data_IF_359847393220
#
_entry.id   IF_359847393220
#
_cell.length_a   1.000
_cell.length_b   1.000
_cell.length_c   1.000
_cell.angle_alpha   90.00
_cell.angle_beta   90.00
_cell.angle_gamma   90.00
#
_symmetry.space_group_name_H-M   'P 1'
#
loop_
_entity.id
_entity.type
_entity.pdbx_description
1 polymer ?
#
# COMPACT_ATOMS: atom_id res chain seq x y z
N UNK A 1 -19.32 -28.58 -12.06
CA UNK A 1 -18.16 -28.28 -10.73
C UNK A 1 -17.12 -28.06 -11.58
N UNK A 2 -17.16 -26.36 -11.69
CA UNK A 2 -15.91 -25.33 -11.67
C UNK A 2 -15.06 -25.00 -10.95
N UNK A 3 -13.94 -25.51 -11.07
CA UNK A 3 -12.98 -25.10 -9.71
C UNK A 3 -12.68 -24.07 -10.31
N UNK A 4 -13.11 -23.09 -9.33
CA UNK A 4 -12.94 -21.62 -8.86
C UNK A 4 -11.28 -21.57 -8.65
N UNK A 5 -10.29 -20.92 -9.78
CA UNK A 5 -9.23 -21.03 -9.41
C UNK A 5 -8.87 -19.56 -8.60
N UNK A 6 -8.93 -19.68 -7.27
CA UNK A 6 -8.52 -18.88 -6.05
C UNK A 6 -7.23 -17.95 -6.27
N UNK A 7 -7.68 -16.69 -6.96
CA UNK A 7 -6.66 -15.50 -7.60
C UNK A 7 -6.03 -15.41 -6.65
N UNK A 8 -4.32 -15.93 -6.18
CA UNK A 8 -3.64 -14.96 -5.09
C UNK A 8 -3.20 -14.03 -5.09
N UNK A 9 -3.47 -12.78 -4.61
CA UNK A 9 -2.78 -11.65 -4.69
C UNK A 9 -1.43 -11.53 -4.53
N UNK A 10 -0.24 -11.30 -5.75
CA UNK A 10 1.06 -11.39 -5.42
C UNK A 10 1.86 -10.11 -6.06
N UNK A 11 2.14 -9.69 -4.16
CA UNK A 11 2.50 -8.39 -4.20
C UNK A 11 3.69 -8.84 -4.69
N UNK A 12 4.99 -8.00 -5.55
CA UNK A 12 6.03 -8.13 -6.17
C UNK A 12 6.64 -7.25 -5.67
N UNK A 13 8.11 -7.60 -5.11
CA UNK A 13 9.08 -6.27 -4.77
C UNK A 13 10.50 -6.89 -5.43
N UNK A 14 11.45 -5.95 -5.66
CA UNK A 14 12.77 -6.28 -6.25
C UNK A 14 13.41 -7.04 -5.40
N UNK A 15 13.59 -8.77 -5.88
CA UNK A 15 14.18 -9.15 -5.08
C UNK A 15 13.36 -10.13 -4.09
N UNK A 16 11.27 -9.69 -3.46
CA UNK A 16 11.04 -10.03 -2.58
C UNK A 16 9.55 -10.59 -2.96
N UNK A 17 9.27 -11.40 -3.17
CA UNK A 17 7.88 -11.98 -3.46
C UNK A 17 7.04 -12.37 -2.66
N UNK A 18 5.32 -11.32 -2.14
CA UNK A 18 4.85 -11.23 -1.16
C UNK A 18 3.60 -11.80 -1.34
N UNK A 19 3.23 -13.27 -1.21
CA UNK A 19 1.73 -14.07 -1.53
C UNK A 19 1.27 -13.79 0.03
N UNK A 20 -0.19 -12.85 -0.58
CA UNK A 20 -1.40 -12.60 0.73
C UNK A 20 -2.50 -13.49 -0.12
N UNK A 21 -2.95 -14.31 1.04
CA UNK A 21 -4.47 -14.85 0.84
C UNK A 21 -5.47 -13.94 0.25
N UNK A 22 -7.01 -14.35 -0.62
CA UNK A 22 -7.72 -13.49 -1.10
C UNK A 22 -8.51 -12.96 0.53
N UNK A 23 -8.32 -11.76 0.38
CA UNK A 23 -9.25 -10.81 0.84
C UNK A 23 -10.16 -9.23 0.77
N UNK A 24 -11.02 -8.76 1.57
CA UNK A 24 -11.62 -7.90 1.35
C UNK A 24 -11.47 -6.37 1.29
N UNK A 25 -9.60 -6.31 1.81
CA UNK A 25 -9.53 -4.84 1.57
C UNK A 25 -10.13 -3.90 0.42
N UNK A 26 -10.50 -2.67 0.84
CA UNK A 26 -10.86 -1.54 -0.22
C UNK A 26 -10.26 -1.45 -1.23
N UNK A 27 -8.97 -0.90 -0.49
CA UNK A 27 -7.91 -0.79 -1.86
C UNK A 27 -7.17 -1.83 -2.74
N UNK A 28 -6.72 -3.12 -1.55
CA UNK A 28 -6.15 -3.81 -2.70
C UNK A 28 -6.29 -5.88 -2.15
N UNK A 29 -7.86 -5.37 -1.97
CA UNK A 29 -8.43 -7.00 -1.76
C UNK A 29 -8.94 -7.42 -2.97
N UNK A 30 -8.12 -8.41 -3.62
CA UNK A 30 -8.46 -9.73 -4.79
C UNK A 30 -10.42 -9.66 -4.72
N UNK A 31 -11.22 -10.37 -3.07
CA UNK A 31 -12.24 -10.27 -3.57
C UNK A 31 -13.53 -9.61 -3.21
N UNK A 32 -12.96 -8.28 -3.12
CA UNK A 32 -13.94 -7.14 -3.40
C UNK A 32 -13.87 -6.02 -4.57
N UNK A 33 -14.57 -6.63 -5.31
CA UNK A 33 -15.17 -6.42 -6.85
C UNK A 33 -15.64 -4.81 -6.77
N UNK A 34 -15.78 -4.37 -5.86
CA UNK A 34 -16.00 -3.10 -5.68
C UNK A 34 -15.19 -2.21 -5.05
N UNK A 35 -14.44 -2.77 -4.66
CA UNK A 35 -12.48 -1.81 -4.74
C UNK A 35 -11.70 -1.61 -5.61
N UNK A 36 -10.47 -0.83 -5.44
CA UNK A 36 -9.56 -0.35 -6.21
C UNK A 36 -8.85 -1.63 -6.65
N UNK A 37 -8.70 -2.74 -6.28
CA UNK A 37 -7.48 -4.24 -6.62
C UNK A 37 -6.32 -3.51 -6.92
N UNK A 38 -5.94 -2.72 -5.76
CA UNK A 38 -4.39 -2.24 -6.34
C UNK A 38 -3.24 -3.19 -6.05
N UNK A 39 -2.50 -3.10 -7.12
CA UNK A 39 -1.27 -4.22 -7.74
C UNK A 39 -0.23 -3.22 -6.38
N UNK A 40 0.09 -3.55 -5.06
CA UNK A 40 1.16 -2.99 -4.74
C UNK A 40 2.41 -3.76 -4.75
N UNK A 41 4.02 -2.89 -4.91
CA UNK A 41 4.74 -2.96 -4.85
C UNK A 41 5.65 -2.66 -3.94
N UNK A 42 6.19 -3.98 -2.85
CA UNK A 42 7.15 -3.11 -1.47
C UNK A 42 8.62 -3.46 -2.13
N UNK A 43 9.33 -2.69 -1.47
CA UNK A 43 10.43 -2.31 -1.59
C UNK A 43 11.46 -2.32 0.17
N UNK A 44 12.72 -2.00 0.54
CA UNK A 44 12.77 -1.81 2.24
C UNK A 44 12.35 -0.59 2.66
N UNK A 45 11.28 -0.63 3.39
CA UNK A 45 10.34 0.47 4.16
C UNK A 45 9.79 1.14 2.99
N UNK A 46 9.77 0.91 2.04
CA UNK A 46 9.13 1.78 0.87
C UNK A 46 7.76 0.78 0.20
N UNK A 47 6.67 1.27 -0.71
CA UNK A 47 6.19 0.50 -1.38
C UNK A 47 5.40 1.58 -2.66
N UNK A 48 5.23 1.31 -3.50
CA UNK A 48 4.37 1.95 -4.82
C UNK A 48 3.41 0.95 -5.40
N UNK A 49 2.86 1.75 -6.31
CA UNK A 49 1.30 1.72 -6.88
C UNK A 49 1.68 2.17 -8.23
N UNK A 50 1.15 1.68 -9.43
CA UNK A 50 0.78 2.54 -10.87
C UNK A 50 -0.45 1.92 -10.94
N UNK A 51 -0.94 2.89 -11.40
CA UNK A 51 -2.33 3.15 -11.88
C UNK A 51 -3.20 4.13 -12.83
N UNK A 52 -3.73 3.67 -13.41
CA UNK A 52 -4.71 5.04 -14.11
C UNK A 52 -6.62 4.61 -13.31
N UNK A 53 -7.05 5.84 -12.78
CA UNK A 53 -7.94 5.74 -12.06
C UNK A 53 -9.48 5.48 -12.93
N UNK A 54 -9.97 4.77 -12.63
CA UNK A 54 -11.36 4.56 -13.70
C UNK A 54 -12.53 5.65 -12.73
N UNK A 55 -13.67 5.99 -13.99
CA UNK A 55 -14.76 7.23 -13.58
C UNK A 55 -15.13 7.30 -12.50
N UNK A 56 -15.55 5.39 -12.59
CA UNK A 56 -16.17 5.50 -10.60
C UNK A 56 -15.86 5.88 -9.72
N UNK A 57 -14.72 6.45 -9.47
CA UNK A 57 -13.86 6.97 -8.95
C UNK A 57 -13.90 8.79 -8.85
N UNK A 58 -14.77 9.08 -9.19
CA UNK A 58 -14.60 10.85 -9.72
C UNK A 58 -15.14 11.65 -8.12
N UNK A 59 -14.52 12.17 -7.90
CA UNK A 59 -15.92 13.61 -7.07
C UNK A 59 -16.05 14.47 -8.23
N UNK A 60 -15.25 15.07 -8.65
CA UNK A 60 -15.56 16.03 -10.10
C UNK A 60 -16.02 15.67 -11.47
N UNK A 61 -15.82 15.87 -12.52
CA UNK A 61 -16.53 15.20 -13.76
C UNK A 61 -14.93 15.29 -14.33
N UNK A 62 -14.18 13.92 -14.44
CA UNK A 62 -12.95 13.74 -15.22
C UNK A 62 -11.81 13.93 -13.74
N UNK A 63 -12.27 14.52 -12.93
CA UNK A 63 -11.48 14.64 -11.88
C UNK A 63 -11.58 13.73 -10.21
N UNK A 64 -10.36 12.80 -9.91
CA UNK A 64 -10.47 11.61 -8.49
C UNK A 64 -11.13 12.51 -7.60
N UNK A 65 -12.16 11.59 -6.90
CA UNK A 65 -12.16 12.03 -5.53
C UNK A 65 -11.34 11.82 -4.54
N UNK A 66 -10.93 13.54 -3.76
CA UNK A 66 -10.12 13.46 -2.55
C UNK A 66 -9.90 12.13 -1.97
N UNK A 67 -10.84 11.54 -1.52
CA UNK A 67 -11.05 10.34 -0.44
C UNK A 67 -10.69 9.39 -1.18
N UNK A 68 -10.48 8.82 -2.46
CA UNK A 68 -9.64 7.92 -3.57
C UNK A 68 -8.40 7.92 -3.33
N UNK A 69 -8.12 9.34 -3.22
CA UNK A 69 -6.34 9.95 -3.74
C UNK A 69 -5.96 9.47 -1.89
N UNK A 70 -6.61 9.82 -0.59
CA UNK A 70 -6.30 8.99 0.71
C UNK A 70 -6.57 8.09 1.11
N UNK A 71 -7.39 6.85 0.62
CA UNK A 71 -7.17 5.77 0.46
C UNK A 71 -5.83 4.94 -0.37
N UNK A 72 -5.51 5.72 -1.43
CA UNK A 72 -4.17 5.17 -2.10
C UNK A 72 -3.09 5.68 -1.37
N UNK A 73 -3.06 6.74 -0.59
CA UNK A 73 -1.88 7.04 -0.02
C UNK A 73 -1.88 6.50 1.24
N UNK A 74 -3.16 5.99 2.30
CA UNK A 74 -2.87 5.32 2.90
C UNK A 74 -2.13 3.54 2.72
N UNK A 75 -2.95 3.40 1.82
CA UNK A 75 -2.44 1.81 1.47
C UNK A 75 -1.06 1.84 0.97
N UNK A 76 -0.71 2.61 0.09
CA UNK A 76 1.05 2.69 -0.35
C UNK A 76 1.85 2.71 1.29
N UNK A 77 1.43 3.66 2.04
CA UNK A 77 2.21 4.46 3.02
C UNK A 77 1.69 2.68 4.28
N UNK A 78 1.09 2.07 4.36
CA UNK A 78 0.57 1.04 5.30
C UNK A 78 1.50 -0.16 4.82
N UNK A 79 1.50 -0.45 3.70
CA UNK A 79 2.51 -1.49 2.81
C UNK A 79 3.96 -1.24 3.13
N UNK A 80 3.92 0.20 3.15
CA UNK A 80 5.92 0.66 3.07
C UNK A 80 6.21 0.38 4.93
N UNK A 81 5.29 -0.11 5.89
CA UNK A 81 5.89 -0.55 7.02
C UNK A 81 6.10 -1.94 7.15
N UNK A 82 5.17 -2.94 6.34
CA UNK A 82 5.52 -4.73 5.44
C UNK A 82 6.84 -4.66 5.26
N UNK A 83 7.36 -3.71 4.25
CA UNK A 83 9.13 -3.37 3.72
C UNK A 83 9.68 -3.13 4.65
N UNK A 84 9.62 -2.68 6.64
CA UNK A 84 10.18 -2.50 7.58
C UNK A 84 10.04 -3.38 7.90
N UNK A 85 9.25 -4.75 7.89
CA UNK A 85 9.06 -5.24 9.05
C UNK A 85 8.15 -5.21 10.41
N UNK A 86 7.35 -4.17 9.78
CA UNK A 86 6.30 -3.89 10.67
C UNK A 86 4.65 -4.02 10.16
N UNK A 87 3.67 -4.20 10.72
CA UNK A 87 2.21 -4.03 10.93
C UNK A 87 1.76 -3.07 11.78
N UNK A 88 0.72 -2.47 11.23
CA UNK A 88 0.25 -1.51 12.07
C UNK A 88 -1.48 -1.13 11.39
N UNK A 89 -1.82 -0.25 12.62
CA UNK A 89 -2.91 0.40 11.90
C UNK A 89 -2.71 1.84 11.71
N UNK A 90 -3.51 3.09 11.10
CA UNK A 90 -3.72 4.08 10.90
C UNK A 90 -4.32 5.17 11.97
N UNK A 91 -3.16 5.32 12.99
CA UNK A 91 -3.99 6.38 13.66
C UNK A 91 -4.05 7.95 13.10
N UNK A 92 -3.27 7.96 12.35
CA UNK A 92 -3.28 9.86 11.78
C UNK A 92 -3.41 9.73 10.38
N UNK A 93 -3.61 10.66 9.25
CA UNK A 93 -3.51 10.52 7.78
C UNK A 93 -3.75 11.81 7.78
N UNK A 94 -2.54 12.89 7.29
CA UNK A 94 -3.03 14.14 6.82
C UNK A 94 -2.55 14.20 5.12
N UNK A 95 -3.02 14.51 3.94
CA UNK A 95 -2.88 14.87 3.17
C UNK A 95 -3.07 15.95 2.82
N UNK A 96 -2.10 17.01 1.81
CA UNK A 96 -2.03 18.05 0.74
C UNK A 96 -2.17 17.61 -0.61
N UNK A 97 -3.13 17.94 -0.72
CA UNK A 97 -3.91 18.35 -2.57
C UNK A 97 -3.20 18.87 -3.21
N UNK A 98 -2.29 19.41 -3.92
CA UNK A 98 -1.31 20.44 -4.99
C UNK A 98 -2.03 20.19 -6.37
N UNK A 99 -2.14 19.91 -7.03
CA UNK A 99 -3.07 19.60 -8.17
C UNK A 99 -4.36 18.93 -8.17
N UNK A 100 -5.06 19.05 -9.16
CA UNK A 100 -6.48 18.21 -9.70
C UNK A 100 -5.64 17.08 -9.99
N UNK A 101 -5.82 15.71 -9.79
CA UNK A 101 -5.72 14.26 -10.34
C UNK A 101 -6.76 14.10 -11.28
N UNK A 102 -6.35 13.81 -13.21
CA UNK A 102 -7.24 13.15 -13.92
C UNK A 102 -7.74 11.76 -13.89
N UNK A 103 -8.80 11.28 -13.84
CA UNK A 103 -8.95 10.37 -13.90
C UNK A 103 -8.46 9.07 -15.40
N UNK A 104 -8.46 10.02 -16.14
CA UNK A 104 -8.02 9.23 -17.13
C UNK A 104 -6.70 9.11 -17.63
N UNK A 105 -5.81 9.22 -16.73
CA UNK A 105 -3.90 9.50 -16.99
C UNK A 105 -3.27 8.64 -15.71
N UNK A 106 -2.26 7.76 -16.00
CA UNK A 106 -1.61 7.05 -15.53
C UNK A 106 -1.09 8.26 -14.40
N UNK A 107 -0.86 7.20 -12.79
CA UNK A 107 -0.30 8.04 -11.64
C UNK A 107 0.67 7.01 -11.16
N UNK A 108 1.80 7.39 -10.03
CA UNK A 108 2.50 6.71 -9.32
C UNK A 108 2.04 7.42 -7.66
N UNK A 109 1.65 6.48 -6.96
CA UNK A 109 1.80 6.72 -5.68
C UNK A 109 2.74 5.65 -5.27
N UNK A 110 3.91 6.78 -3.96
CA UNK A 110 4.72 5.58 -3.15
C UNK A 110 4.63 6.30 -1.75
N UNK A 111 5.03 5.28 -0.96
CA UNK A 111 5.02 5.35 0.81
C UNK A 111 6.34 4.87 0.88
N UNK A 112 6.96 5.82 2.39
CA UNK A 112 7.91 5.21 2.53
C UNK A 112 8.00 5.96 4.29
N UNK A 113 8.79 4.82 4.98
CA UNK A 113 8.46 4.89 6.47
C UNK A 113 9.67 5.93 6.45
N UNK A 114 9.61 7.28 7.59
CA UNK A 114 10.38 8.21 7.69
C UNK A 114 11.01 8.12 9.45
N UNK A 115 10.36 7.14 10.13
CA UNK A 115 11.05 7.22 11.72
C UNK A 115 10.19 5.80 12.05
N UNK A 116 11.00 5.43 12.54
CA UNK A 116 10.32 4.28 13.81
C UNK A 116 10.65 4.65 15.20
N UNK A 117 9.81 4.84 15.88
CA UNK A 117 10.02 4.64 17.37
C UNK A 117 9.20 4.09 18.19
N UNK A 118 9.38 3.08 18.73
CA UNK A 118 8.98 2.27 19.51
C UNK A 118 7.42 1.31 18.63
N UNK A 119 6.42 1.65 19.07
CA UNK A 119 5.31 1.38 18.32
C UNK A 119 4.68 2.49 17.05
N UNK A 120 5.50 3.66 17.41
CA UNK A 120 5.26 4.65 16.84
C UNK A 120 5.92 4.49 15.33
N UNK A 121 5.12 3.92 14.18
CA UNK A 121 5.67 4.40 12.76
C UNK A 121 5.21 5.41 11.93
N UNK A 122 6.10 6.86 11.99
CA UNK A 122 6.18 7.69 10.90
C UNK A 122 6.25 7.66 9.40
N UNK A 123 5.86 7.90 8.43
CA UNK A 123 5.72 7.47 7.14
C UNK A 123 5.13 9.06 6.66
N UNK A 124 5.91 9.14 4.81
CA UNK A 124 5.36 10.07 4.09
C UNK A 124 5.37 9.04 2.70
N UNK A 125 4.21 9.97 2.04
CA UNK A 125 4.02 9.26 0.87
C UNK A 125 3.63 10.44 -0.47
N UNK A 126 3.74 10.59 -1.50
CA UNK A 126 3.47 11.38 -2.50
C UNK A 126 2.41 10.45 -3.82
N UNK A 127 2.03 10.96 -4.71
CA UNK A 127 1.34 10.68 -5.70
C UNK A 127 1.97 11.80 -7.01
N UNK A 128 2.08 11.70 -7.79
CA UNK A 128 2.98 11.97 -8.88
C UNK A 128 2.08 11.54 -10.31
N UNK A 129 2.60 12.55 -11.34
CA UNK A 129 1.72 12.08 -12.73
C UNK A 129 2.80 11.43 -13.05
N UNK A 130 2.54 10.46 -14.05
CA UNK A 130 3.62 9.56 -14.74
C UNK A 130 4.72 10.07 -15.92
N UNK A 131 3.54 10.64 -16.53
CA UNK A 131 4.21 11.92 -17.56
C UNK A 131 4.88 12.71 -17.71
N UNK A 132 4.80 13.43 -17.07
CA UNK A 132 5.44 14.73 -16.45
C UNK A 132 6.60 14.36 -15.11
N UNK A 133 6.30 13.97 -14.19
CA UNK A 133 6.99 13.43 -12.58
C UNK A 133 6.12 14.86 -11.86
N UNK A 134 4.89 15.41 -12.36
CA UNK A 134 4.43 16.71 -11.56
C UNK A 134 3.27 16.19 -10.10
N UNK A 135 4.20 16.56 -9.12
CA UNK A 135 3.83 16.22 -7.84
C UNK A 135 2.38 16.55 -7.70
N UNK A 136 1.18 16.08 -7.45
CA UNK A 136 -0.22 15.94 -7.33
C UNK A 136 -0.54 16.05 -5.89
N UNK A 137 -0.42 15.03 -5.14
CA UNK A 137 -0.36 14.53 -4.00
C UNK A 137 0.78 14.74 -2.92
N UNK A 138 0.58 14.85 -2.14
CA UNK A 138 1.40 14.59 -0.55
C UNK A 138 0.92 13.97 1.12
N UNK A 139 1.44 13.38 1.39
CA UNK A 139 0.75 12.98 2.59
C UNK A 139 2.11 12.35 3.76
N UNK A 140 1.51 12.56 5.02
CA UNK A 140 1.79 11.78 6.29
C UNK A 140 1.58 11.44 6.99
N UNK A 141 1.68 9.95 7.41
CA UNK A 141 0.79 9.57 8.39
C UNK A 141 1.93 8.59 9.64
N UNK A 142 0.82 8.64 10.55
CA UNK A 142 1.48 8.05 11.68
C UNK A 142 0.55 6.62 11.87
N UNK A 143 1.08 5.52 12.00
CA UNK A 143 1.00 4.34 12.59
C UNK A 143 0.97 3.95 13.63
N UNK A 144 0.45 2.74 14.38
CA UNK A 144 0.55 2.39 15.58
C UNK A 144 1.25 0.86 15.41
N UNK A 145 2.16 0.34 15.53
CA UNK A 145 2.68 -0.98 14.90
C UNK A 145 1.70 -2.30 15.66
N UNK A 146 1.68 -2.98 15.30
CA UNK A 146 0.66 -4.07 15.93
C UNK A 146 2.18 -5.10 16.78
N UNK A 147 1.33 -5.60 18.08
CA UNK A 147 2.59 -5.90 18.96
C UNK A 147 3.20 -7.84 17.78
N UNK A 148 4.17 -8.27 18.72
CA UNK A 148 4.95 -9.01 17.79
C UNK A 148 3.64 -10.27 17.92
N UNK A 149 2.74 -10.39 19.04
CA UNK A 149 1.77 -11.64 19.29
C UNK A 149 0.77 -11.38 17.52
N UNK A 150 0.32 -10.03 17.63
CA UNK A 150 -0.75 -9.45 16.47
C UNK A 150 -0.48 -9.41 15.18
N UNK A 151 1.04 -8.83 15.24
CA UNK A 151 2.16 -9.63 13.95
C UNK A 151 1.63 -10.77 13.63
N UNK A 152 2.31 -11.89 14.30
CA UNK A 152 2.22 -13.09 14.07
C UNK A 152 0.77 -13.83 13.69
N UNK A 153 -0.49 -13.50 14.16
CA UNK A 153 -1.55 -13.94 13.97
C UNK A 153 -2.26 -13.46 12.47
N UNK A 154 -1.85 -11.92 12.30
CA UNK A 154 -2.09 -11.11 11.50
C UNK A 154 -1.38 -11.77 9.92
N UNK A 155 0.33 -12.48 10.14
CA UNK A 155 1.05 -12.90 9.06
C UNK A 155 -0.37 -14.02 9.25
N UNK A 156 0.02 -15.08 9.94
CA UNK A 156 -1.30 -16.69 9.88
C UNK A 156 -2.35 -15.89 8.80
N UNK A 157 -3.10 -14.99 9.10
CA UNK A 157 -4.47 -15.07 8.98
C UNK A 157 -4.47 -14.72 7.65
N UNK A 158 -3.84 -13.64 6.65
CA UNK A 158 -3.41 -13.74 5.29
C UNK A 158 -2.06 -14.23 4.61
N UNK A 159 -1.83 -15.53 4.77
CA UNK A 159 -0.79 -16.77 4.59
C UNK A 159 0.43 -15.84 4.04
N UNK A 160 0.86 -14.71 5.34
CA UNK A 160 1.94 -14.38 4.75
C UNK A 160 3.42 -15.09 4.40
N UNK A 161 4.24 -15.18 3.41
CA UNK A 161 5.36 -15.78 3.54
C UNK A 161 6.45 -15.11 2.78
N UNK A 162 7.69 -14.66 3.79
CA UNK A 162 8.45 -13.99 3.42
C UNK A 162 9.35 -14.64 2.38
N UNK A 163 9.38 -14.41 0.97
CA UNK A 163 10.63 -15.11 -0.03
C UNK A 163 11.79 -15.22 0.79
N UNK A 164 11.94 -16.57 0.48
CA UNK A 164 13.56 -16.58 1.02
C UNK A 164 14.44 -16.40 0.90
N UNK A 165 14.62 -15.24 0.09
CA UNK A 165 15.61 -14.05 -0.31
C UNK A 165 15.79 -12.85 0.21
N UNK A 166 15.76 -12.52 1.47
CA UNK A 166 15.80 -11.16 2.09
C UNK A 166 17.37 -11.33 2.09
N UNK A 167 18.12 -10.68 1.58
CA UNK A 167 19.09 -10.46 2.03
C UNK A 167 19.57 -9.73 3.40
N UNK A 168 19.77 -10.08 4.72
CA UNK A 168 19.35 -8.98 5.57
C UNK A 168 19.51 -9.17 7.08
N UNK A 169 18.70 -10.69 7.24
CA UNK A 169 18.19 -11.55 8.47
C UNK A 169 19.97 -12.41 8.84
N UNK A 170 21.30 -11.97 8.81
CA UNK A 170 22.12 -11.85 9.91
C UNK A 170 21.72 -12.11 11.35
N UNK A 171 21.76 -12.62 11.93
CA UNK A 171 21.64 -12.89 12.94
C UNK A 171 23.13 -11.91 14.29
N UNK A 172 22.65 -11.05 14.70
CA UNK A 172 23.57 -10.42 15.72
C UNK A 172 23.85 -11.08 16.84
N UNK A 173 24.81 -12.04 16.70
CA UNK A 173 24.96 -12.77 18.30
C UNK A 173 25.37 -11.69 19.54
#
# INVERSE_FOLDING_TARGET
MTSEATATAVIRAPGTTFEFSPHNCFACGTLNTHGMQLEIHIGEGRSWTELQLERRFEGWEGIAHGGILCTILDEVMAWSLVGADNWGVTARLAVDFKRPVPVDRPIRAEGWVTELRRRLVTTAGSIVDVADGSLLASADALYVAATEERKRELQERYGYQAGSDVPGTGARR
#
